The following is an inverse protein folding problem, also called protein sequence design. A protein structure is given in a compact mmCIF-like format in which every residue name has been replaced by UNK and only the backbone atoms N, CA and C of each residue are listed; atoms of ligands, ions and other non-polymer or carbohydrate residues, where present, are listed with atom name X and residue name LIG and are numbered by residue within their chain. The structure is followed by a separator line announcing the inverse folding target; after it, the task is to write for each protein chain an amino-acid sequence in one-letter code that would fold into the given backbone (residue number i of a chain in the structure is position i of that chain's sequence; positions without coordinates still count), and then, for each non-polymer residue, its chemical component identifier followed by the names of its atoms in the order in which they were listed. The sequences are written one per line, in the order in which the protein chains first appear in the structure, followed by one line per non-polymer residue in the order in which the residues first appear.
data_IF_091673654523
#
_entry.id   IF_091673654523
#
_cell.length_a   1.000
_cell.length_b   1.000
_cell.length_c   1.000
_cell.angle_alpha   90.00
_cell.angle_beta   90.00
_cell.angle_gamma   90.00
#
_symmetry.space_group_name_H-M   'P 1'
#
loop_
_entity.id
_entity.type
_entity.pdbx_description
1 polymer ?
#
# COMPACT_ATOMS: atom_id res chain seq x y z
N UNK A 1 -17.11 -16.77 -20.02
CA UNK A 1 -16.31 -18.11 -20.43
C UNK A 1 -16.85 -19.18 -19.82
N UNK A 2 -16.33 -20.29 -20.39
CA UNK A 2 -17.25 -21.52 -20.39
C UNK A 2 -16.66 -21.90 -18.61
N UNK A 3 -17.27 -22.67 -18.18
CA UNK A 3 -16.98 -23.51 -16.64
C UNK A 3 -15.67 -23.62 -17.13
N UNK A 4 -15.11 -24.59 -18.04
CA UNK A 4 -13.90 -25.12 -18.37
C UNK A 4 -12.80 -23.99 -18.42
N UNK A 5 -12.90 -22.87 -19.05
CA UNK A 5 -11.71 -22.02 -18.92
C UNK A 5 -11.40 -21.26 -18.06
N UNK A 6 -12.54 -21.07 -16.81
CA UNK A 6 -12.38 -20.33 -15.70
C UNK A 6 -11.77 -21.17 -14.98
N UNK A 7 -11.75 -22.96 -14.92
CA UNK A 7 -11.08 -23.59 -14.10
C UNK A 7 -9.70 -23.58 -14.92
N UNK A 8 -9.43 -23.97 -15.97
CA UNK A 8 -8.01 -23.67 -16.45
C UNK A 8 -7.65 -22.35 -16.21
N UNK A 9 -7.78 -21.39 -16.34
CA UNK A 9 -7.44 -20.02 -15.74
C UNK A 9 -7.21 -19.97 -14.46
N UNK A 10 -8.41 -20.80 -13.12
CA UNK A 10 -7.82 -20.89 -11.67
C UNK A 10 -6.71 -22.04 -11.52
N UNK A 11 -6.15 -22.82 -12.47
CA UNK A 11 -5.21 -23.75 -12.12
C UNK A 11 -4.05 -23.16 -12.58
N UNK A 12 -3.95 -22.36 -13.52
CA UNK A 12 -2.53 -21.77 -14.16
C UNK A 12 -2.16 -20.36 -12.64
N UNK A 13 -3.08 -20.32 -12.89
CA UNK A 13 -3.35 -18.60 -11.81
C UNK A 13 -2.53 -19.29 -9.75
N UNK A 14 -3.05 -20.42 -10.09
CA UNK A 14 -2.36 -21.02 -8.85
C UNK A 14 -1.41 -21.70 -9.01
N UNK A 15 -0.98 -22.16 -9.52
CA UNK A 15 -0.07 -22.94 -10.00
C UNK A 15 1.22 -21.62 -10.29
N UNK A 16 1.10 -20.99 -10.73
CA UNK A 16 1.74 -19.18 -10.95
C UNK A 16 2.06 -18.79 -9.88
N UNK A 17 0.84 -18.70 -9.13
CA UNK A 17 1.00 -18.07 -7.13
C UNK A 17 2.02 -19.04 -6.71
N UNK A 18 1.92 -20.15 -6.31
CA UNK A 18 3.01 -21.45 -5.46
C UNK A 18 4.15 -20.82 -6.56
N UNK A 19 4.81 -21.14 -7.23
CA UNK A 19 6.36 -20.73 -8.01
C UNK A 19 6.52 -19.29 -7.68
N UNK A 20 5.88 -18.12 -7.59
CA UNK A 20 5.97 -17.36 -7.46
C UNK A 20 6.27 -16.69 -6.00
N UNK A 21 5.52 -17.10 -5.11
CA UNK A 21 5.75 -17.18 -3.20
C UNK A 21 7.03 -18.74 -3.60
N UNK A 22 7.46 -20.10 -3.86
CA UNK A 22 8.22 -20.28 -3.39
C UNK A 22 9.39 -19.54 -4.03
N UNK A 23 9.43 -18.84 -5.47
CA UNK A 23 10.56 -18.27 -5.79
C UNK A 23 11.15 -16.86 -4.86
N UNK A 24 9.80 -16.12 -4.19
CA UNK A 24 9.96 -14.77 -3.15
C UNK A 24 10.68 -15.81 -1.92
N UNK A 25 10.08 -16.88 -1.37
CA UNK A 25 11.18 -17.45 -0.25
C UNK A 25 12.56 -17.98 -0.44
N UNK A 26 12.59 -18.33 -1.76
CA UNK A 26 13.80 -18.30 -1.87
C UNK A 26 14.95 -17.62 -2.16
N UNK A 27 14.62 -16.45 -2.75
CA UNK A 27 15.21 -15.29 -3.05
C UNK A 27 15.16 -14.48 -1.56
N UNK A 28 14.58 -14.27 -0.80
CA UNK A 28 14.49 -13.65 0.79
C UNK A 28 15.36 -14.32 1.46
N UNK A 29 16.26 -15.74 1.22
CA UNK A 29 17.15 -16.22 1.73
C UNK A 29 16.10 -17.15 3.18
N UNK A 30 15.02 -17.69 3.08
CA UNK A 30 14.27 -17.91 4.37
C UNK A 30 14.37 -19.30 3.76
N UNK A 31 14.43 -20.08 4.88
CA UNK A 31 14.49 -22.02 4.66
C UNK A 31 13.06 -22.72 4.80
N UNK A 32 11.82 -21.47 5.05
CA UNK A 32 10.99 -21.77 5.05
C UNK A 32 9.86 -20.87 5.32
N UNK A 33 7.97 -20.46 5.58
CA UNK A 33 7.67 -19.90 6.10
C UNK A 33 7.12 -20.01 7.73
N UNK A 34 8.14 -19.76 8.40
CA UNK A 34 7.85 -19.76 10.22
C UNK A 34 8.13 -18.23 10.65
N UNK A 35 7.02 -18.38 11.86
CA UNK A 35 7.02 -16.87 12.39
C UNK A 35 8.24 -15.89 12.42
N UNK A 36 9.42 -16.91 12.90
CA UNK A 36 10.84 -16.52 13.51
C UNK A 36 11.49 -16.35 12.51
N UNK A 37 11.63 -16.60 11.43
CA UNK A 37 12.50 -17.03 10.36
C UNK A 37 11.91 -15.48 9.46
N UNK A 38 10.24 -15.01 9.37
CA UNK A 38 9.55 -13.82 9.09
C UNK A 38 10.20 -12.71 10.17
N UNK A 39 9.98 -12.43 10.83
CA UNK A 39 10.03 -11.69 12.02
C UNK A 39 11.85 -11.40 11.68
N UNK A 40 12.88 -12.19 12.20
CA UNK A 40 14.46 -12.23 11.63
C UNK A 40 14.53 -11.14 10.50
N UNK A 41 13.84 -11.50 8.90
CA UNK A 41 14.06 -11.11 7.68
C UNK A 41 13.64 -9.67 8.01
N UNK A 42 12.45 -9.18 8.80
CA UNK A 42 11.48 -8.10 8.91
C UNK A 42 12.95 -7.09 9.81
N UNK A 43 13.27 -7.46 10.69
CA UNK A 43 14.25 -6.55 11.71
C UNK A 43 15.42 -6.84 10.99
N UNK A 44 15.73 -7.64 9.92
CA UNK A 44 17.40 -7.23 8.92
C UNK A 44 16.82 -6.12 7.81
N UNK A 45 15.65 -5.83 7.08
CA UNK A 45 15.56 -5.49 6.18
C UNK A 45 15.29 -3.79 6.75
N UNK A 46 14.76 -4.14 8.18
CA UNK A 46 14.69 -2.59 9.04
C UNK A 46 15.91 -2.09 9.18
N UNK A 47 16.83 -2.99 10.08
CA UNK A 47 18.16 -2.54 10.22
C UNK A 47 19.18 -1.73 8.71
N UNK A 48 18.95 -2.18 7.65
CA UNK A 48 19.72 -1.89 6.56
C UNK A 48 18.87 -0.61 5.93
N UNK A 49 17.73 -0.47 6.05
CA UNK A 49 16.61 0.88 5.75
C UNK A 49 16.74 1.65 6.54
N UNK A 50 17.77 1.73 8.05
CA UNK A 50 18.21 2.89 8.98
C UNK A 50 19.29 3.82 8.37
N UNK A 51 19.80 2.74 7.64
CA UNK A 51 21.24 3.24 7.38
C UNK A 51 21.34 4.82 6.29
N UNK A 52 21.15 5.75 6.32
CA UNK A 52 20.79 7.08 5.89
C UNK A 52 19.99 8.11 6.61
N UNK A 53 20.10 9.57 5.96
CA UNK A 53 19.38 10.79 6.52
C UNK A 53 18.20 10.74 6.97
N UNK A 54 17.34 9.63 6.19
CA UNK A 54 15.77 9.27 6.70
C UNK A 54 15.19 8.18 7.42
N UNK A 55 16.62 7.72 8.01
CA UNK A 55 16.43 6.56 8.68
C UNK A 55 14.93 6.97 9.86
N UNK A 56 14.42 5.78 10.46
CA UNK A 56 13.27 6.21 11.42
C UNK A 56 13.14 4.54 12.31
N UNK A 57 13.13 4.57 13.46
CA UNK A 57 13.43 3.42 14.51
C UNK A 57 11.55 3.40 14.58
N UNK A 58 11.36 2.31 13.38
CA UNK A 58 9.78 2.24 13.29
C UNK A 58 9.63 0.80 14.14
N UNK A 59 10.22 -0.31 14.56
CA UNK A 59 10.57 -1.02 15.53
C UNK A 59 9.59 -1.20 16.75
N UNK A 60 10.06 -0.15 17.15
CA UNK A 60 9.38 0.33 18.51
C UNK A 60 7.67 0.53 18.47
N UNK A 61 7.06 1.32 17.34
CA UNK A 61 6.00 1.59 16.95
C UNK A 61 5.20 0.36 16.79
N UNK A 62 3.71 0.89 16.72
CA UNK A 62 2.65 0.01 16.87
C UNK A 62 2.33 -0.19 15.36
N UNK A 63 1.71 -1.07 15.08
CA UNK A 63 1.70 -1.68 13.20
C UNK A 63 0.69 -0.66 12.75
N UNK A 64 -0.53 0.13 13.04
CA UNK A 64 -1.02 1.34 13.12
C UNK A 64 0.08 2.61 12.85
N UNK A 65 0.66 2.78 13.85
CA UNK A 65 1.70 3.94 13.49
C UNK A 65 2.73 4.02 12.36
N UNK A 66 2.95 2.43 12.33
CA UNK A 66 4.11 2.11 11.29
C UNK A 66 3.08 2.81 9.82
N UNK A 67 2.00 2.21 10.08
CA UNK A 67 1.07 2.34 8.86
C UNK A 67 0.57 3.62 8.19
N UNK A 68 0.54 4.42 9.17
CA UNK A 68 0.58 5.74 9.14
C UNK A 68 1.70 6.65 8.88
N UNK A 69 2.95 6.44 9.58
CA UNK A 69 4.21 6.70 9.54
C UNK A 69 4.68 6.43 7.68
N UNK A 70 4.24 5.57 7.40
CA UNK A 70 4.68 5.27 6.27
C UNK A 70 3.96 5.40 4.72
N UNK A 71 2.37 6.17 5.09
CA UNK A 71 1.94 6.76 4.12
C UNK A 71 1.97 8.32 3.93
N UNK A 72 2.03 8.66 5.23
CA UNK A 72 1.31 10.13 5.61
C UNK A 72 3.08 11.07 5.79
N UNK A 73 4.07 10.28 6.59
CA UNK A 73 5.10 11.13 6.49
C UNK A 73 6.25 11.14 5.83
N UNK A 74 7.05 12.32 5.82
CA UNK A 74 7.30 13.34 6.20
C UNK A 74 6.19 14.06 6.00
N UNK A 75 5.46 14.85 7.06
CA UNK A 75 4.56 16.22 7.46
C UNK A 75 5.29 17.25 7.12
N UNK A 76 4.38 18.62 6.27
CA UNK A 76 4.97 19.64 6.37
C UNK A 76 5.59 20.15 7.27
N UNK A 77 5.54 20.01 8.56
CA UNK A 77 6.04 20.83 9.63
C UNK A 77 7.20 19.61 10.34
N UNK A 78 7.88 18.74 9.44
CA UNK A 78 8.47 17.62 9.36
C UNK A 78 9.81 17.85 8.70
N UNK A 79 9.35 19.09 7.55
CA UNK A 79 10.05 18.81 6.32
C UNK A 79 11.80 19.73 6.84
N UNK A 80 13.11 19.05 6.64
CA UNK A 80 14.31 19.46 6.75
C UNK A 80 14.89 20.21 5.85
N UNK A 81 14.62 20.37 4.60
CA UNK A 81 14.66 20.84 3.17
C UNK A 81 13.86 20.87 2.19
N UNK A 82 14.23 21.96 1.25
CA UNK A 82 13.09 22.02 0.07
C UNK A 82 12.36 20.81 -0.91
N UNK A 83 13.28 19.42 -0.88
CA UNK A 83 12.83 18.28 -1.36
C UNK A 83 11.89 17.43 -0.40
N UNK A 84 12.20 17.57 0.77
CA UNK A 84 11.37 17.39 1.74
C UNK A 84 9.90 17.52 1.72
N UNK A 85 9.97 19.28 2.11
CA UNK A 85 8.67 20.29 1.98
C UNK A 85 8.07 19.57 0.48
N UNK A 86 8.15 19.32 -0.49
CA UNK A 86 7.44 18.57 -1.79
C UNK A 86 7.12 17.54 -1.51
N UNK A 87 7.71 16.08 -1.25
CA UNK A 87 7.17 15.50 -0.54
C UNK A 87 6.33 15.22 0.43
N UNK A 88 6.17 16.46 1.65
CA UNK A 88 5.58 16.33 2.45
C UNK A 88 4.36 16.88 2.29
N UNK A 89 4.45 17.98 1.20
CA UNK A 89 2.70 18.35 0.69
C UNK A 89 1.85 17.33 -0.53
N UNK A 90 3.11 16.54 -1.14
CA UNK A 90 2.17 15.48 -1.36
C UNK A 90 1.33 14.39 -0.53
N UNK A 91 2.42 14.19 0.49
CA UNK A 91 1.88 13.44 1.66
C UNK A 91 0.64 13.84 2.16
N UNK A 92 0.65 15.11 2.18
CA UNK A 92 -0.85 15.58 3.34
C UNK A 92 -1.93 16.23 2.19
N UNK A 93 -1.86 15.94 1.07
CA UNK A 93 -3.03 16.24 0.11
C UNK A 93 -3.43 14.15 -0.20
N UNK A 94 -2.71 13.46 0.06
CA UNK A 94 -2.92 12.14 0.10
C UNK A 94 -3.71 12.13 1.59
N UNK A 95 -3.30 12.30 3.00
CA UNK A 95 -4.04 12.40 3.89
C UNK A 95 -5.10 13.36 3.62
N UNK A 96 -5.10 14.02 3.43
CA UNK A 96 -6.67 14.86 3.69
C UNK A 96 -7.63 14.00 2.32
N UNK A 97 -7.43 13.29 1.62
CA UNK A 97 -7.86 12.70 -0.02
C UNK A 97 -8.56 11.33 1.00
N UNK A 98 -7.55 11.12 2.25
CA UNK A 98 -8.23 9.53 2.89
C UNK A 98 -8.55 9.92 3.69
N UNK A 99 -8.75 10.92 4.68
CA UNK A 99 -9.66 11.23 5.33
C UNK A 99 -11.62 11.74 4.57
N UNK A 100 -10.99 12.31 3.68
CA UNK A 100 -12.35 12.29 2.83
C UNK A 100 -13.17 11.01 2.56
N UNK A 101 -12.54 10.56 2.02
CA UNK A 101 -12.66 8.37 1.57
C UNK A 101 -12.87 7.90 2.94
N UNK A 102 -12.30 7.79 3.91
CA UNK A 102 -13.04 7.11 5.23
C UNK A 102 -14.23 7.96 5.54
N UNK A 103 -14.21 9.51 5.72
CA UNK A 103 -15.86 10.05 6.25
C UNK A 103 -16.66 9.52 5.50
N UNK A 104 -16.74 9.05 3.45
CA UNK A 104 -17.63 8.62 2.54
C UNK A 104 -17.79 7.40 2.93
N UNK A 105 -16.61 6.82 3.64
CA UNK A 105 -17.56 4.94 3.47
C UNK A 105 -18.11 5.07 4.61
N UNK A 106 -18.15 5.96 6.03
CA UNK A 106 -18.89 6.16 7.25
C UNK A 106 -20.14 6.97 6.73
N UNK A 107 -20.02 7.27 5.85
CA UNK A 107 -21.55 7.73 5.41
C UNK A 107 -22.16 6.87 4.43
N UNK A 108 -21.77 5.26 3.94
CA UNK A 108 -22.27 4.53 3.33
C UNK A 108 -22.19 4.62 1.89
N UNK A 109 -20.85 5.12 1.94
CA UNK A 109 -20.62 5.28 0.11
C UNK A 109 -19.67 3.99 -0.22
N UNK A 110 -20.20 3.38 -1.39
CA UNK A 110 -19.19 1.67 -1.33
C UNK A 110 -18.58 1.91 -2.44
N UNK A 111 -17.69 0.79 -3.11
CA UNK A 111 -17.01 0.76 -4.34
C UNK A 111 -18.34 -0.15 -5.13
N UNK A 112 -19.70 0.01 -4.54
CA UNK A 112 -20.15 -1.13 -5.51
C UNK A 112 -20.77 -0.44 -7.06
N UNK A 113 -20.38 -1.18 -7.83
CA UNK A 113 -20.18 -0.89 -9.22
C UNK A 113 -19.19 -0.71 -10.30
N UNK A 114 -17.78 -0.36 -9.41
CA UNK A 114 -16.36 0.12 -9.88
C UNK A 114 -15.92 -1.39 -10.16
N UNK A 115 -15.73 -2.05 -11.82
CA UNK A 115 -15.41 -3.33 -11.93
C UNK A 115 -13.82 -3.34 -11.11
N UNK A 116 -13.40 -4.53 -10.89
CA UNK A 116 -11.81 -4.81 -9.87
C UNK A 116 -11.64 -4.27 -8.87
N UNK A 117 -12.97 -3.39 -8.31
CA UNK A 117 -12.25 -2.52 -7.10
C UNK A 117 -11.89 -3.64 -6.04
N UNK A 118 -12.14 -4.50 -6.08
CA UNK A 118 -11.42 -5.90 -5.10
C UNK A 118 -10.13 -5.90 -5.21
N UNK A 119 -9.44 -6.53 -6.34
CA UNK A 119 -8.58 -6.26 -6.70
C UNK A 119 -7.42 -5.09 -5.79
N UNK A 120 -7.99 -3.84 -6.64
CA UNK A 120 -7.32 -2.74 -6.63
C UNK A 120 -7.05 -2.46 -4.96
N UNK A 121 -8.30 -2.77 -4.01
CA UNK A 121 -7.99 -2.45 -2.69
C UNK A 121 -7.31 -3.36 -1.66
N UNK A 122 -7.33 -4.82 -2.50
CA UNK A 122 -6.27 -6.53 -1.95
C UNK A 122 -5.02 -5.54 -2.36
N UNK A 123 -4.49 -5.45 -3.46
CA UNK A 123 -3.25 -5.09 -3.67
C UNK A 123 -2.62 -3.82 -2.95
N UNK A 124 -3.61 -2.72 -2.88
CA UNK A 124 -3.02 -1.69 -2.47
C UNK A 124 -3.02 -1.69 -1.20
N UNK A 125 -4.08 -2.51 -0.02
CA UNK A 125 -4.14 -2.80 1.12
C UNK A 125 -2.35 -3.76 1.48
N UNK A 126 -2.53 -4.93 0.79
CA UNK A 126 -1.80 -5.90 0.71
C UNK A 126 0.50 -5.06 0.67
N UNK A 127 0.10 -4.02 -0.40
CA UNK A 127 1.52 -3.66 -0.54
C UNK A 127 1.65 -2.45 0.37
N UNK A 128 0.97 -1.64 0.93
CA UNK A 128 1.12 -1.02 2.07
C UNK A 128 1.31 -1.65 3.34
N UNK A 129 0.73 -2.63 4.14
CA UNK A 129 1.07 -3.31 4.92
C UNK A 129 2.37 -3.80 4.74
N UNK A 130 2.79 -4.65 3.66
CA UNK A 130 4.31 -5.60 3.62
C UNK A 130 5.35 -3.98 3.73
N UNK A 131 5.38 -3.05 3.14
CA UNK A 131 6.08 -1.69 2.29
C UNK A 131 6.29 -1.33 4.47
N UNK A 132 5.34 -0.84 4.73
CA UNK A 132 5.22 -0.34 6.20
C UNK A 132 5.92 -0.70 7.54
N UNK A 133 5.85 -2.47 7.11
CA UNK A 133 6.69 -2.95 8.54
C UNK A 133 8.19 -3.32 8.14
N UNK A 134 8.04 -3.49 6.61
CA UNK A 134 9.58 -3.77 6.36
C UNK A 134 10.64 -2.04 5.70
N UNK A 135 10.16 -1.26 5.98
CA UNK A 135 10.87 -0.10 5.06
C UNK A 135 11.31 1.21 6.94
N UNK A 136 11.71 1.06 7.20
CA UNK A 136 12.48 2.07 8.25
C UNK A 136 12.98 3.34 7.93
N UNK A 137 12.98 3.83 6.44
CA UNK A 137 13.34 5.06 6.08
C UNK A 137 12.47 6.03 4.97
N UNK A 138 12.13 7.31 5.56
CA UNK A 138 11.19 7.90 4.84
C UNK A 138 10.76 8.41 3.54
N UNK A 139 12.74 8.31 3.18
CA UNK A 139 13.00 8.70 1.48
C UNK A 139 12.57 7.49 0.87
N UNK A 140 13.27 6.03 1.43
CA UNK A 140 12.38 4.87 0.58
C UNK A 140 10.93 4.95 0.69
N UNK A 141 10.08 5.40 1.87
CA UNK A 141 8.83 5.10 1.89
C UNK A 141 8.33 6.22 0.69
N UNK A 142 8.66 7.30 0.64
CA UNK A 142 7.99 8.03 -0.31
C UNK A 142 8.22 7.70 -1.52
N UNK A 143 9.70 7.20 -2.13
CA UNK A 143 9.06 6.34 -4.02
C UNK A 143 8.58 5.04 -3.60
N UNK A 144 8.86 4.42 -2.91
CA UNK A 144 7.69 3.17 -2.86
C UNK A 144 6.14 2.65 -2.76
N UNK A 145 5.54 3.92 -1.94
CA UNK A 145 4.27 4.03 -2.19
C UNK A 145 3.55 4.48 -3.60
N UNK A 146 4.39 5.12 -4.71
CA UNK A 146 4.28 5.14 -5.92
C UNK A 146 3.66 3.75 -6.66
N UNK A 147 4.00 2.58 -5.68
CA UNK A 147 3.63 1.29 -6.77
C UNK A 147 2.60 0.96 -6.60
N UNK A 148 1.50 1.20 -5.42
CA UNK A 148 0.08 0.91 -5.03
C UNK A 148 -0.44 2.11 -4.93
N UNK A 149 -0.33 3.51 -4.82
CA UNK A 149 -0.80 4.78 -4.35
C UNK A 149 -1.82 5.08 -5.95
N UNK A 150 -0.96 4.82 -6.76
CA UNK A 150 -2.15 5.36 -7.81
C UNK A 150 -3.45 4.20 -7.85
N UNK A 151 -3.32 3.41 -7.90
CA UNK A 151 -4.97 2.26 -7.14
C UNK A 151 -5.58 2.59 -6.05
N UNK A 152 -5.35 3.49 -4.97
CA UNK A 152 -5.68 3.50 -3.74
C UNK A 152 -6.15 4.98 -3.95
N UNK A 153 -5.47 5.84 -4.82
CA UNK A 153 -6.22 7.38 -4.71
C UNK A 153 -7.63 7.44 -5.68
N UNK A 154 -7.50 6.53 -6.82
CA UNK A 154 -8.70 6.14 -7.29
C UNK A 154 -9.99 5.59 -7.00
N UNK A 155 -9.50 4.47 -6.31
CA UNK A 155 -10.45 3.96 -5.17
C UNK A 155 -11.06 5.11 -4.04
N UNK A 156 -10.36 5.97 -3.33
CA UNK A 156 -10.66 7.41 -2.56
C UNK A 156 -11.39 8.10 -3.24
N UNK A 157 -10.88 8.38 -4.81
CA UNK A 157 -11.86 9.84 -5.63
C UNK A 157 -13.06 8.80 -5.78
N UNK A 158 -13.11 8.19 -6.15
CA UNK A 158 -14.63 6.97 -6.42
C UNK A 158 -15.52 6.94 -4.90
N UNK A 159 -14.75 6.85 -3.69
CA UNK A 159 -15.66 7.25 -2.69
C UNK A 159 -16.30 8.87 -2.38
N UNK A 160 -15.55 9.82 -2.92
CA UNK A 160 -15.40 11.11 -2.87
C UNK A 160 -16.12 11.97 -3.39
N UNK A 161 -16.32 11.52 -4.94
CA UNK A 161 -17.20 11.76 -5.71
C UNK A 161 -18.27 11.23 -6.04
N UNK A 162 -19.67 12.40 -6.17
CA UNK A 162 -21.09 11.40 -5.81
C UNK A 162 -21.04 11.11 -7.31
N UNK A 163 -21.78 9.84 -7.31
CA UNK A 163 -21.98 8.90 -8.75
C UNK A 163 -23.09 9.52 -9.78
N UNK A 164 -24.10 11.13 -9.55
CA UNK A 164 -24.58 11.58 -9.83
C UNK A 164 -23.96 12.30 -10.80
N UNK A 165 -22.75 12.74 -10.66
CA UNK A 165 -22.01 13.55 -11.84
C UNK A 165 -21.14 12.85 -13.04
N UNK A 166 -21.12 11.64 -12.76
CA UNK A 166 -20.25 10.97 -13.88
C UNK A 166 -21.33 10.23 -14.83
N UNK A 167 -22.60 10.29 -14.85
CA UNK A 167 -23.88 10.13 -15.72
C UNK A 167 -23.84 11.19 -16.80
N UNK A 168 -23.99 12.56 -15.74
CA UNK A 168 -24.08 13.83 -16.51
C UNK A 168 -23.05 14.26 -17.61
N UNK A 169 -22.10 13.56 -17.18
CA UNK A 169 -20.59 14.28 -17.94
C UNK A 169 -21.00 13.16 -20.00
N UNK A 170 -21.72 12.54 -19.72
CA UNK A 170 -22.41 11.29 -20.80
C UNK A 170 -23.56 11.59 -21.66
N UNK A 171 -24.28 12.42 -21.37
CA UNK A 171 -25.89 12.21 -22.04
C UNK A 171 -25.48 14.06 -22.63
#
# INVERSE_FOLDING_TARGET
GSLMQRLVFSFFGLLAAFFSVSYAVNYAGLSGISVGELSQYIDDRQAHNMTGGGGIDISSMSLPYQLFTYLFRPLPFEAKNITQLIASFDNFLILVLFVFGVVSLIKGRSFAGMAGWIYMLSYSIGCWVVLAITTANLGIAVRQKWMFLPMMIVLLIVLVVPRRRLCEDQA
#
